data_IF_333534150562
#
_entry.id   IF_333534150562
#
_cell.length_a   1.000
_cell.length_b   1.000
_cell.length_c   1.000
_cell.angle_alpha   90.00
_cell.angle_beta   90.00
_cell.angle_gamma   90.00
#
_symmetry.space_group_name_H-M   'P 1'
#
loop_
_entity.id
_entity.type
_entity.pdbx_description
1 polymer ?
#
# COMPACT_ATOMS: atom_id res chain seq x y z
N UNK A 1 -83.21 -10.55 -15.95
CA UNK A 1 -81.57 -11.00 -15.52
C UNK A 1 -80.75 -11.82 -16.97
N UNK A 2 -80.37 -10.56 -17.56
CA UNK A 2 -79.69 -11.25 -19.04
C UNK A 2 -77.92 -11.30 -18.90
N UNK A 3 -77.67 -12.08 -18.64
CA UNK A 3 -75.97 -12.66 -18.67
C UNK A 3 -74.92 -11.50 -19.77
N UNK A 4 -74.29 -10.58 -18.50
CA UNK A 4 -73.25 -9.63 -19.13
C UNK A 4 -72.24 -10.84 -20.24
N UNK A 5 -72.50 -10.98 -21.79
CA UNK A 5 -71.23 -10.99 -22.48
C UNK A 5 -69.95 -10.54 -22.37
N UNK A 6 -68.96 -11.36 -21.22
CA UNK A 6 -67.60 -10.99 -21.00
C UNK A 6 -66.77 -10.72 -22.67
N UNK A 7 -66.48 -10.07 -23.25
CA UNK A 7 -65.75 -9.69 -24.14
C UNK A 7 -64.15 -10.37 -24.04
N UNK A 8 -64.16 -11.28 -24.41
CA UNK A 8 -62.78 -11.83 -24.38
C UNK A 8 -61.46 -11.55 -24.41
N UNK A 9 -61.58 -10.13 -24.71
CA UNK A 9 -59.88 -9.23 -25.12
C UNK A 9 -60.31 -8.63 -23.83
N UNK A 10 -61.75 -8.51 -22.96
CA UNK A 10 -61.67 -7.23 -21.65
C UNK A 10 -61.18 -8.73 -20.62
N UNK A 11 -61.81 -9.86 -20.87
CA UNK A 11 -61.14 -10.79 -19.77
C UNK A 11 -59.58 -10.84 -19.94
N UNK A 12 -59.00 -10.77 -21.16
CA UNK A 12 -57.67 -11.36 -21.07
C UNK A 12 -56.90 -9.88 -20.40
N UNK A 13 -57.44 -8.63 -20.44
CA UNK A 13 -56.47 -7.49 -20.03
C UNK A 13 -56.97 -7.70 -18.60
N UNK A 14 -58.23 -7.96 -17.89
CA UNK A 14 -58.12 -8.34 -16.48
C UNK A 14 -57.61 -9.39 -15.96
N UNK A 15 -57.18 -10.54 -16.57
CA UNK A 15 -56.41 -11.46 -15.98
C UNK A 15 -54.72 -11.04 -16.48
N UNK A 16 -54.47 -10.73 -17.21
CA UNK A 16 -52.95 -9.97 -17.43
C UNK A 16 -52.45 -9.19 -16.07
N UNK A 17 -53.61 -8.04 -15.59
CA UNK A 17 -53.23 -7.27 -14.38
C UNK A 17 -53.25 -8.14 -13.15
N UNK A 18 -54.70 -8.89 -13.09
CA UNK A 18 -54.44 -9.80 -12.12
C UNK A 18 -52.92 -10.74 -11.85
N UNK A 19 -52.41 -11.26 -12.95
CA UNK A 19 -51.52 -11.92 -13.08
C UNK A 19 -50.15 -10.79 -12.79
N UNK A 20 -49.95 -9.86 -12.77
CA UNK A 20 -49.27 -8.81 -12.45
C UNK A 20 -48.93 -8.56 -11.11
N UNK A 21 -50.39 -8.46 -10.39
CA UNK A 21 -50.44 -7.72 -9.03
C UNK A 21 -50.44 -9.02 -8.48
N UNK A 22 -50.50 -10.24 -8.59
CA UNK A 22 -49.99 -11.59 -8.07
C UNK A 22 -48.77 -11.94 -7.89
N UNK A 23 -48.37 -11.40 -9.22
CA UNK A 23 -46.66 -11.73 -9.24
C UNK A 23 -46.20 -10.22 -8.03
N UNK A 24 -46.62 -9.55 -8.17
CA UNK A 24 -46.02 -8.20 -7.00
C UNK A 24 -46.42 -8.47 -5.56
N UNK A 25 -47.21 -9.62 -5.47
CA UNK A 25 -47.80 -9.89 -4.05
C UNK A 25 -46.62 -10.87 -3.49
N UNK A 26 -46.06 -11.71 -4.90
CA UNK A 26 -45.45 -13.04 -4.76
C UNK A 26 -43.92 -12.49 -4.50
N UNK A 27 -43.74 -11.52 -5.00
CA UNK A 27 -41.97 -10.68 -5.12
C UNK A 27 -41.83 -9.98 -4.06
N UNK A 28 -43.20 -9.75 -2.84
CA UNK A 28 -43.52 -9.28 -1.68
C UNK A 28 -42.86 -10.15 -0.97
N UNK A 29 -44.01 -11.02 -1.22
CA UNK A 29 -43.72 -12.24 -0.25
C UNK A 29 -42.23 -12.93 0.00
N UNK A 30 -41.52 -13.50 -1.33
CA UNK A 30 -40.33 -13.71 -1.22
C UNK A 30 -39.15 -12.88 -0.43
N UNK A 31 -39.06 -11.10 -1.11
CA UNK A 31 -38.90 -10.67 0.24
C UNK A 31 -38.80 -10.43 1.53
N UNK A 32 -40.30 -10.60 1.92
CA UNK A 32 -40.69 -10.86 3.30
C UNK A 32 -40.21 -12.31 4.13
N UNK A 33 -40.08 -13.08 3.33
CA UNK A 33 -39.69 -14.58 3.62
C UNK A 33 -38.13 -14.63 3.46
N UNK A 34 -37.76 -14.14 2.76
CA UNK A 34 -35.68 -13.90 2.79
C UNK A 34 -35.75 -12.87 3.56
N UNK A 35 -36.48 -11.75 4.77
CA UNK A 35 -36.04 -11.30 5.62
C UNK A 35 -36.37 -12.12 6.32
N UNK A 36 -37.49 -12.71 6.77
CA UNK A 36 -37.62 -13.90 8.27
C UNK A 36 -37.13 -15.34 8.31
N UNK A 37 -36.28 -15.66 7.01
CA UNK A 37 -35.96 -17.16 6.74
C UNK A 37 -33.98 -16.90 6.62
N UNK A 38 -33.39 -15.85 6.87
CA UNK A 38 -32.19 -15.95 6.74
C UNK A 38 -31.75 -14.37 8.49
N UNK A 39 -31.75 -15.65 9.34
CA UNK A 39 -30.94 -15.21 10.72
C UNK A 39 -31.59 -15.73 11.88
N UNK A 40 -31.22 -17.21 11.64
CA UNK A 40 -30.74 -17.83 12.87
C UNK A 40 -29.65 -18.63 12.83
N UNK A 41 -29.21 -17.89 13.61
CA UNK A 41 -27.34 -18.09 14.26
C UNK A 41 -27.40 -19.04 15.36
N UNK A 42 -27.59 -20.26 15.19
CA UNK A 42 -27.53 -21.01 16.52
C UNK A 42 -26.28 -21.11 17.14
N UNK A 43 -26.35 -21.22 18.54
CA UNK A 43 -25.32 -21.11 19.45
C UNK A 43 -23.62 -20.76 19.28
N UNK A 44 -23.65 -19.94 19.99
CA UNK A 44 -22.30 -20.15 21.67
C UNK A 44 -21.39 -20.26 21.57
N UNK A 45 -20.83 -20.48 20.41
CA UNK A 45 -19.13 -20.57 20.71
C UNK A 45 -18.33 -19.42 19.86
N UNK A 46 -19.17 -18.24 19.41
CA UNK A 46 -18.67 -16.91 19.01
C UNK A 46 -18.41 -15.65 20.11
N UNK A 47 -19.05 -16.30 21.50
CA UNK A 47 -19.03 -15.41 22.44
C UNK A 47 -17.89 -15.71 23.17
N UNK A 48 -16.90 -16.52 22.88
CA UNK A 48 -15.61 -16.79 23.91
C UNK A 48 -14.62 -16.16 22.90
N UNK A 49 -14.61 -16.36 21.39
CA UNK A 49 -13.69 -15.75 20.89
C UNK A 49 -13.83 -13.91 20.48
N UNK A 50 -14.91 -13.36 21.30
CA UNK A 50 -15.20 -12.23 21.01
C UNK A 50 -14.23 -11.31 22.45
N UNK A 51 -13.80 -11.90 23.53
CA UNK A 51 -13.50 -11.40 24.84
C UNK A 51 -11.99 -11.32 24.27
N UNK A 52 -11.24 -12.14 23.26
CA UNK A 52 -9.56 -11.86 23.10
C UNK A 52 -9.85 -11.03 22.16
N UNK A 53 -10.71 -10.69 21.49
CA UNK A 53 -11.13 -9.19 19.95
C UNK A 53 -10.57 -7.86 20.81
N UNK A 54 -11.04 -7.90 22.08
CA UNK A 54 -11.18 -5.90 22.27
C UNK A 54 -9.48 -6.11 22.90
N UNK A 55 -8.74 -6.94 23.36
CA UNK A 55 -7.80 -6.69 24.06
C UNK A 55 -6.18 -6.33 23.27
N UNK A 56 -6.50 -6.83 21.80
CA UNK A 56 -5.66 -6.78 21.02
C UNK A 56 -5.43 -4.84 20.06
N UNK A 57 -6.53 -4.56 20.15
CA UNK A 57 -6.62 -3.36 19.49
C UNK A 57 -6.05 -1.90 19.74
N UNK A 58 -5.55 -2.29 20.92
CA UNK A 58 -4.27 -1.13 21.14
C UNK A 58 -2.86 -1.45 20.16
N UNK A 59 -2.76 -2.63 19.47
CA UNK A 59 -1.47 -2.69 19.12
C UNK A 59 -1.35 -2.58 17.62
N UNK A 60 -2.55 -2.52 16.25
CA UNK A 60 -2.78 -2.55 15.56
C UNK A 60 -2.83 -1.15 14.38
N UNK A 61 -1.69 -0.08 14.79
CA UNK A 61 -2.34 0.84 13.27
C UNK A 61 -1.19 0.28 12.61
N UNK A 62 -1.56 -0.09 11.20
CA UNK A 62 -1.07 0.10 10.13
C UNK A 62 -0.25 -1.04 9.75
N UNK A 63 0.55 -1.90 10.50
CA UNK A 63 1.27 -3.12 10.35
C UNK A 63 1.22 -4.19 9.23
N UNK A 64 1.99 -4.22 8.11
CA UNK A 64 1.60 -4.82 6.98
C UNK A 64 1.96 -6.08 7.02
N UNK A 65 0.90 -7.21 7.28
CA UNK A 65 0.90 -8.92 7.33
C UNK A 65 2.59 -9.60 6.56
N UNK A 66 2.98 -10.57 7.30
CA UNK A 66 4.42 -10.69 6.86
C UNK A 66 4.43 -12.01 5.77
N UNK A 67 2.84 -12.81 5.99
CA UNK A 67 2.36 -13.66 4.93
C UNK A 67 0.86 -14.27 5.30
N UNK A 68 0.12 -14.80 4.38
CA UNK A 68 -0.93 -15.79 4.39
C UNK A 68 -2.08 -14.38 4.11
N UNK A 69 -3.84 -15.00 3.86
CA UNK A 69 -4.48 -14.03 3.19
C UNK A 69 -4.34 -12.89 3.51
N UNK A 70 -4.09 -12.21 4.53
CA UNK A 70 -4.11 -10.96 4.98
C UNK A 70 -3.19 -10.18 4.27
N UNK A 71 -2.31 -10.82 3.67
CA UNK A 71 -0.85 -10.45 3.01
C UNK A 71 -1.22 -10.20 1.92
N UNK A 72 -2.31 -10.99 1.02
CA UNK A 72 -2.59 -10.87 -0.08
C UNK A 72 -3.91 -9.95 -0.35
N UNK A 73 -5.15 -9.82 1.05
CA UNK A 73 -5.74 -8.82 0.54
C UNK A 73 -5.28 -7.18 0.88
N UNK A 74 -4.06 -6.86 1.19
CA UNK A 74 -3.28 -5.80 1.34
C UNK A 74 -2.34 -5.58 -0.04
N UNK A 75 -1.64 -6.41 -0.52
CA UNK A 75 -1.21 -6.56 -1.95
C UNK A 75 -2.07 -6.34 -2.85
N UNK A 76 -3.47 -6.22 -2.92
CA UNK A 76 -4.84 -6.34 -3.73
C UNK A 76 -4.60 -4.95 -4.05
N UNK A 77 -4.35 -4.46 -2.90
CA UNK A 77 -5.02 -2.64 -2.70
C UNK A 77 -3.99 -1.94 -2.71
N UNK A 78 -2.38 -2.08 -2.43
CA UNK A 78 -1.51 -1.31 -2.38
C UNK A 78 -1.02 -1.08 -3.89
N UNK A 79 -0.01 0.11 -4.04
CA UNK A 79 0.36 0.30 -5.26
C UNK A 79 1.66 -0.79 -5.69
N UNK A 80 2.15 -1.27 -4.89
CA UNK A 80 3.55 -2.29 -4.44
C UNK A 80 2.83 -3.80 -3.97
N UNK A 81 4.14 -4.30 -4.35
CA UNK A 81 3.87 -5.48 -3.59
C UNK A 81 5.23 -5.49 -2.70
N UNK A 82 4.78 -6.44 -1.60
CA UNK A 82 5.84 -6.52 0.03
C UNK A 82 5.91 -7.99 -0.15
N UNK A 83 7.46 -7.94 0.41
CA UNK A 83 7.90 -9.61 1.38
C UNK A 83 8.86 -9.04 2.24
N UNK A 84 8.54 -9.58 3.36
CA UNK A 84 9.36 -9.64 4.31
C UNK A 84 9.75 -10.15 5.39
N UNK A 85 10.93 -10.94 5.88
CA UNK A 85 11.76 -11.45 6.70
C UNK A 85 12.25 -11.26 7.58
N UNK A 86 12.89 -11.93 8.63
CA UNK A 86 13.63 -11.39 9.74
C UNK A 86 14.09 -10.47 9.40
N UNK A 87 15.72 -10.15 8.16
CA UNK A 87 16.14 -9.45 7.86
C UNK A 87 16.21 -8.79 6.62
N UNK A 88 15.09 -9.05 5.82
CA UNK A 88 15.27 -8.58 4.21
C UNK A 88 13.99 -7.64 4.30
N UNK A 89 14.29 -6.74 3.21
CA UNK A 89 12.40 -6.34 2.81
C UNK A 89 12.84 -6.27 1.37
N UNK A 90 11.96 -6.90 0.81
CA UNK A 90 11.42 -6.67 -0.77
C UNK A 90 10.56 -6.10 -0.93
N UNK A 91 10.63 -5.05 -1.66
CA UNK A 91 9.39 -3.99 -2.85
C UNK A 91 9.54 -4.68 -4.17
N UNK A 92 8.53 -4.36 -4.70
CA UNK A 92 8.51 -4.73 -6.19
C UNK A 92 7.10 -3.72 -6.76
N UNK A 93 7.62 -2.78 -7.48
CA UNK A 93 6.84 -1.26 -8.12
C UNK A 93 7.08 -1.22 -9.28
N UNK A 94 5.98 -0.65 -10.32
CA UNK A 94 6.48 0.01 -11.04
C UNK A 94 6.67 1.32 -11.16
N UNK A 95 7.78 1.78 -12.02
CA UNK A 95 7.33 3.36 -11.91
C UNK A 95 7.28 3.96 -13.24
N UNK A 96 6.52 4.73 -13.62
CA UNK A 96 6.14 5.86 -12.60
C UNK A 96 4.77 4.29 -12.04
N UNK A 97 4.20 5.01 -10.72
CA UNK A 97 3.35 4.91 -10.69
C UNK A 97 1.92 4.84 -11.39
N UNK A 98 0.74 3.81 -11.15
CA UNK A 98 -0.16 4.38 -12.05
C UNK A 98 -1.28 4.79 -10.91
N UNK A 99 -1.29 5.99 -11.64
CA UNK A 99 -2.41 7.01 -10.67
C UNK A 99 -3.40 6.22 -10.38
N UNK A 100 -4.13 5.37 -10.98
CA UNK A 100 -5.30 4.53 -11.14
C UNK A 100 -4.96 3.82 -9.75
N UNK A 101 -3.67 3.49 -9.42
CA UNK A 101 -3.37 2.35 -8.27
C UNK A 101 -3.50 2.90 -7.00
N UNK A 102 -2.82 4.14 -7.14
CA UNK A 102 -2.86 4.93 -5.77
C UNK A 102 -4.28 5.52 -5.66
N UNK A 103 -4.94 6.38 -6.62
CA UNK A 103 -6.22 6.65 -6.62
C UNK A 103 -7.17 5.67 -5.54
N UNK A 104 -7.04 4.04 -6.43
CA UNK A 104 -7.88 3.02 -5.95
C UNK A 104 -7.62 2.69 -4.45
N UNK A 105 -6.20 2.56 -4.09
CA UNK A 105 -5.98 2.79 -3.06
C UNK A 105 -6.13 3.57 -1.98
N UNK A 106 -6.60 4.96 -2.12
CA UNK A 106 -6.93 6.10 -1.43
C UNK A 106 -8.56 6.00 -1.32
N UNK A 107 -9.38 5.48 -2.63
CA UNK A 107 -10.53 5.67 -2.39
C UNK A 107 -11.10 4.62 -1.56
N UNK A 108 -10.52 2.99 -1.37
CA UNK A 108 -10.92 1.61 -0.92
C UNK A 108 -10.52 2.61 0.41
N UNK A 109 -9.20 3.11 1.12
CA UNK A 109 -9.76 4.00 2.18
C UNK A 109 -10.75 4.87 2.76
N UNK A 110 -10.43 5.77 1.96
CA UNK A 110 -11.66 6.72 2.29
C UNK A 110 -12.87 6.21 2.37
N UNK A 111 -13.50 5.00 1.40
CA UNK A 111 -14.82 4.19 1.98
C UNK A 111 -14.85 3.68 2.80
N UNK A 112 -14.06 2.96 3.34
CA UNK A 112 -13.72 2.31 4.49
C UNK A 112 -14.22 2.78 5.51
N UNK A 113 -13.48 4.25 5.40
CA UNK A 113 -13.56 5.20 6.88
C UNK A 113 -15.39 5.66 6.40
N UNK A 114 -16.20 5.79 5.65
CA UNK A 114 -17.65 5.97 5.59
C UNK A 114 -18.07 5.10 6.26
N UNK A 115 -17.98 3.38 6.03
CA UNK A 115 -18.68 2.37 6.21
C UNK A 115 -19.10 2.45 8.20
N UNK A 116 -17.34 2.91 8.26
CA UNK A 116 -17.14 2.88 9.75
C UNK A 116 -18.20 4.75 10.38
N UNK A 117 -17.58 5.64 9.30
CA UNK A 117 -17.83 6.58 10.34
C UNK A 117 -20.01 6.36 10.26
N UNK A 118 -20.35 5.81 9.61
CA UNK A 118 -22.42 5.99 9.32
C UNK A 118 -22.61 5.57 11.01
N UNK A 119 -23.08 6.55 11.59
CA UNK A 119 -23.96 5.84 13.06
C UNK A 119 -24.92 5.43 13.05
N UNK A 120 -25.93 4.91 12.00
CA UNK A 120 -27.07 4.47 11.22
C UNK A 120 -26.56 2.68 11.23
N UNK A 121 -25.40 2.49 10.84
CA UNK A 121 -25.03 1.18 10.17
C UNK A 121 -24.57 0.11 11.44
N UNK A 122 -25.51 -0.44 12.12
CA UNK A 122 -24.67 -1.12 13.15
C UNK A 122 -24.18 -2.10 12.76
N UNK A 123 -22.73 -2.57 13.16
CA UNK A 123 -21.98 -3.34 12.20
C UNK A 123 -20.96 -3.76 12.79
N UNK A 124 -20.39 -5.07 12.54
CA UNK A 124 -19.36 -6.03 12.73
C UNK A 124 -18.02 -5.59 13.13
N UNK A 125 -18.08 -4.12 13.41
CA UNK A 125 -16.69 -3.32 12.43
C UNK A 125 -17.05 -1.75 13.69
N UNK A 126 -18.58 -1.92 14.44
CA UNK A 126 -19.03 -0.41 15.38
C UNK A 126 -17.54 -0.60 16.42
N UNK A 127 -16.70 -1.02 16.71
CA UNK A 127 -15.54 -0.52 17.57
C UNK A 127 -14.06 -0.17 16.77
N UNK A 128 -14.56 -0.05 15.63
CA UNK A 128 -12.96 0.44 14.95
C UNK A 128 -13.79 1.73 15.06
N UNK A 129 -12.16 2.96 15.19
CA UNK A 129 -12.62 4.28 14.72
C UNK A 129 -11.57 4.27 13.64
N UNK A 130 -11.60 5.07 12.30
CA UNK A 130 -11.19 5.54 11.27
C UNK A 130 -10.80 6.91 11.34
N UNK A 131 -9.55 7.34 11.44
CA UNK A 131 -9.44 8.99 12.00
C UNK A 131 -9.40 9.89 10.29
N UNK A 132 -10.39 11.11 11.04
CA UNK A 132 -10.93 11.93 9.93
C UNK A 132 -9.59 12.27 9.25
N UNK A 133 -8.84 12.70 9.35
CA UNK A 133 -7.30 13.06 9.07
C UNK A 133 -6.46 11.95 7.82
N UNK A 134 -7.58 10.85 7.27
CA UNK A 134 -6.77 9.88 6.48
C UNK A 134 -7.43 10.97 5.59
N UNK A 135 -5.66 10.47 4.61
CA UNK A 135 -5.02 10.92 3.22
C UNK A 135 -6.35 10.85 1.74
N UNK A 136 -6.72 11.89 1.83
CA UNK A 136 -6.98 12.07 0.38
C UNK A 136 -7.24 11.86 -1.05
N UNK A 137 -6.74 11.48 -2.00
CA UNK A 137 -6.84 11.50 -3.05
C UNK A 137 -7.74 13.32 -3.80
N UNK A 138 -7.42 13.27 -5.14
CA UNK A 138 -8.20 14.08 -5.35
C UNK A 138 -9.76 14.62 -5.90
N UNK A 139 -10.25 13.51 -5.96
CA UNK A 139 -11.86 13.08 -5.89
C UNK A 139 -12.61 12.92 -5.00
N UNK A 140 -11.25 13.04 -3.54
CA UNK A 140 -11.77 13.45 -1.83
C UNK A 140 -11.59 14.87 -1.89
N UNK A 141 -10.55 15.84 -2.58
CA UNK A 141 -10.57 17.01 -1.98
C UNK A 141 -8.52 17.23 -1.60
N UNK A 142 -8.47 16.41 -1.49
CA UNK A 142 -7.14 16.15 -0.52
C UNK A 142 -5.97 16.22 -2.18
N UNK A 143 -4.54 15.92 -1.93
CA UNK A 143 -3.73 15.54 -3.31
C UNK A 143 -3.11 14.19 -2.82
N UNK A 144 -3.15 13.65 -3.94
CA UNK A 144 -3.11 11.87 -4.08
C UNK A 144 -1.10 11.33 -4.25
N UNK A 145 -0.15 12.43 -3.87
CA UNK A 145 1.15 12.36 -3.90
C UNK A 145 1.52 11.35 -2.78
N UNK A 146 1.39 11.24 -1.41
CA UNK A 146 2.62 10.46 -0.50
C UNK A 146 1.98 9.62 0.35
N UNK A 147 2.74 8.55 0.16
CA UNK A 147 2.46 6.87 0.64
C UNK A 147 4.21 6.78 1.56
N UNK A 148 3.41 6.65 2.62
CA UNK A 148 4.59 6.58 3.51
C UNK A 148 4.28 5.51 4.37
N UNK A 149 5.87 4.77 4.49
CA UNK A 149 5.93 3.32 5.35
C UNK A 149 6.91 3.47 6.04
N UNK A 150 7.24 2.51 7.22
CA UNK A 150 8.47 2.49 7.89
C UNK A 150 8.62 1.22 8.20
N UNK A 151 9.68 0.86 8.28
CA UNK A 151 10.60 -0.36 8.71
C UNK A 151 10.90 0.00 10.31
N UNK A 152 10.76 -1.07 11.17
CA UNK A 152 10.78 -0.92 12.82
C UNK A 152 11.29 -2.23 12.80
N UNK A 153 12.86 -1.85 13.86
CA UNK A 153 12.84 -0.99 14.49
C UNK A 153 13.82 0.33 13.94
N UNK A 154 13.98 -0.30 12.73
CA UNK A 154 15.56 0.40 11.90
C UNK A 154 14.98 1.90 11.65
N UNK A 155 13.51 2.31 11.69
CA UNK A 155 12.90 3.53 11.46
C UNK A 155 13.54 4.04 10.21
N UNK A 156 13.43 2.97 8.88
CA UNK A 156 13.42 3.37 7.86
C UNK A 156 11.98 3.41 7.23
N UNK A 157 12.00 4.76 6.77
CA UNK A 157 10.62 5.50 6.45
C UNK A 157 10.98 5.20 4.31
N UNK A 158 9.73 4.76 4.22
CA UNK A 158 9.62 4.80 2.62
C UNK A 158 8.52 5.65 2.17
N UNK A 159 9.06 6.65 1.10
CA UNK A 159 7.83 7.56 0.81
C UNK A 159 7.55 7.91 -0.66
N UNK A 160 7.12 8.19 -1.85
CA UNK A 160 7.30 8.47 -2.93
C UNK A 160 6.85 10.12 -2.47
N UNK A 161 7.49 10.63 -3.23
CA UNK A 161 7.49 12.31 -2.95
C UNK A 161 6.16 12.71 -4.76
N UNK A 162 6.31 11.95 -5.60
CA UNK A 162 5.81 11.77 -6.98
C UNK A 162 5.33 10.71 -7.75
N UNK A 163 5.20 10.77 -9.19
CA UNK A 163 4.44 9.41 -9.65
C UNK A 163 5.84 8.52 -10.18
N UNK A 164 7.05 9.52 -10.06
CA UNK A 164 8.65 8.69 -10.37
C UNK A 164 9.11 8.49 -9.98
N UNK A 165 9.38 9.31 -8.17
CA UNK A 165 10.26 8.90 -7.34
C UNK A 165 9.65 8.59 -6.18
N UNK A 166 10.75 7.67 -5.49
CA UNK A 166 10.79 6.96 -4.31
C UNK A 166 12.55 7.08 -3.25
N UNK A 167 11.52 7.43 -2.22
CA UNK A 167 12.74 7.60 -1.40
C UNK A 167 12.66 6.93 -0.11
N UNK A 168 13.46 6.80 0.34
CA UNK A 168 14.24 5.65 1.78
C UNK A 168 14.57 6.88 2.33
N UNK A 169 14.13 7.41 3.92
CA UNK A 169 15.19 8.29 4.76
C UNK A 169 14.91 7.49 5.92
N UNK A 170 15.43 8.40 6.71
CA UNK A 170 15.07 8.75 8.20
C UNK A 170 13.75 8.68 8.85
N UNK A 171 12.81 7.91 9.13
CA UNK A 171 11.42 7.83 9.96
C UNK A 171 11.19 8.92 10.83
N UNK A 172 12.42 9.09 12.04
CA UNK A 172 12.28 9.98 12.85
C UNK A 172 11.12 9.99 13.79
N UNK A 173 10.24 8.42 13.84
CA UNK A 173 9.05 8.39 14.63
C UNK A 173 9.39 8.16 15.91
N UNK A 174 8.70 8.43 17.12
CA UNK A 174 8.42 7.72 18.21
C UNK A 174 8.32 6.13 18.62
N UNK A 175 7.62 5.86 17.69
CA UNK A 175 7.32 4.27 17.51
C UNK A 175 8.69 3.29 17.21
N UNK A 176 10.07 4.51 16.53
CA UNK A 176 11.12 3.75 16.44
C UNK A 176 12.11 3.70 17.95
N UNK A 177 12.95 2.46 18.23
CA UNK A 177 13.94 2.07 19.01
C UNK A 177 15.29 2.73 18.63
N UNK A 178 15.21 3.43 17.02
CA UNK A 178 16.70 3.70 16.63
C UNK A 178 16.52 4.12 15.25
N UNK A 179 17.21 5.50 15.37
CA UNK A 179 17.18 6.22 13.63
C UNK A 179 17.52 5.68 12.69
N UNK A 180 17.30 5.46 11.53
CA UNK A 180 17.48 4.76 10.59
C UNK A 180 18.87 5.62 10.33
N UNK A 181 20.13 4.52 9.85
CA UNK A 181 21.33 4.57 9.61
C UNK A 181 21.65 3.57 8.25
N UNK A 182 22.42 4.10 6.98
CA UNK A 182 22.96 3.56 6.24
C UNK A 182 24.43 2.19 6.35
N UNK A 183 24.10 2.44 7.94
CA UNK A 183 25.50 1.58 8.17
C UNK A 183 24.29 0.49 8.86
N UNK A 184 23.15 0.29 8.92
CA UNK A 184 21.95 -0.94 8.89
C UNK A 184 21.71 -1.72 8.23
N UNK A 185 21.88 -1.34 6.89
CA UNK A 185 22.06 -2.27 5.86
C UNK A 185 23.01 -2.92 5.18
N UNK A 186 23.00 -4.06 5.20
CA UNK A 186 23.97 -4.87 4.37
C UNK A 186 24.35 -5.03 3.70
N UNK A 187 23.13 -5.32 3.08
CA UNK A 187 22.97 -5.37 1.08
C UNK A 187 22.07 -4.65 0.94
N UNK A 188 21.92 -3.96 -0.43
CA UNK A 188 21.29 -3.44 -1.52
C UNK A 188 21.52 -4.20 -2.91
N UNK A 189 20.07 -5.37 -2.93
CA UNK A 189 20.39 -6.12 -4.38
C UNK A 189 18.40 -5.05 -5.50
N UNK A 190 19.12 -4.20 -6.17
CA UNK A 190 18.08 -3.60 -7.23
C UNK A 190 18.27 -4.56 -8.54
N UNK A 191 16.94 -5.07 -9.21
CA UNK A 191 16.46 -5.40 -10.42
C UNK A 191 15.91 -4.15 -11.12
N UNK A 192 16.05 -4.28 -12.02
CA UNK A 192 15.56 -2.99 -13.41
C UNK A 192 15.23 -3.68 -14.54
N UNK A 193 13.96 -3.76 -14.43
CA UNK A 193 13.77 -4.19 -16.00
C UNK A 193 13.43 -3.27 -16.89
N UNK A 194 13.98 -3.19 -17.99
CA UNK A 194 13.92 -2.46 -18.87
C UNK A 194 13.10 -2.33 -20.16
N UNK A 195 11.63 -1.88 -20.01
CA UNK A 195 10.77 -1.97 -21.84
C UNK A 195 10.85 -1.32 -22.05
N UNK A 196 10.86 -1.50 -24.10
CA UNK A 196 10.25 -0.67 -24.80
C UNK A 196 11.52 0.73 -24.66
N UNK A 197 12.32 0.67 -24.38
CA UNK A 197 13.52 1.57 -24.04
C UNK A 197 14.63 1.96 -25.04
N UNK A 198 15.85 3.15 -25.03
CA UNK A 198 16.70 3.23 -25.36
C UNK A 198 17.90 2.95 -25.25
N UNK A 199 18.17 3.22 -23.72
CA UNK A 199 19.37 3.53 -23.06
C UNK A 199 20.42 2.36 -23.64
N UNK A 200 21.62 3.46 -23.76
CA UNK A 200 22.82 2.79 -24.23
C UNK A 200 23.81 3.49 -23.12
N UNK A 201 24.00 4.16 -22.51
CA UNK A 201 25.08 4.50 -21.40
C UNK A 201 24.59 4.26 -20.06
N UNK A 202 25.71 4.05 -19.25
CA UNK A 202 25.70 4.31 -17.50
C UNK A 202 27.04 4.49 -17.28
N UNK A 203 26.56 5.37 -16.30
CA UNK A 203 27.89 5.99 -15.26
C UNK A 203 27.05 5.99 -14.17
N UNK A 204 28.52 5.89 -12.81
CA UNK A 204 28.65 5.68 -11.57
C UNK A 204 29.19 6.97 -11.53
N UNK A 205 29.27 7.48 -10.72
CA UNK A 205 30.27 8.93 -9.90
C UNK A 205 30.81 9.54 -11.13
N UNK A 206 29.79 9.63 -12.39
CA UNK A 206 30.59 10.55 -13.64
C UNK A 206 31.71 9.45 -14.48
N UNK A 207 31.90 8.13 -14.05
CA UNK A 207 32.78 7.06 -14.24
C UNK A 207 32.66 6.09 -14.88
N UNK A 208 33.12 4.97 -15.13
CA UNK A 208 32.51 3.67 -15.52
C UNK A 208 32.08 3.29 -14.18
N UNK A 209 31.42 2.22 -14.40
CA UNK A 209 30.65 1.53 -12.98
C UNK A 209 31.42 0.29 -12.81
N UNK A 210 31.56 0.21 -11.68
CA UNK A 210 32.10 -1.26 -11.01
C UNK A 210 31.24 -2.55 -10.92
N UNK A 211 32.06 -3.71 -11.14
CA UNK A 211 31.35 -4.80 -10.68
C UNK A 211 32.34 -5.58 -9.74
N UNK A 212 32.33 -5.59 -8.29
CA UNK A 212 33.18 -5.55 -7.44
C UNK A 212 32.55 -6.91 -6.53
N UNK A 213 32.84 -8.29 -6.28
CA UNK A 213 32.86 -8.96 -5.72
C UNK A 213 31.91 -8.78 -4.08
N UNK A 214 30.65 -9.33 -4.00
CA UNK A 214 30.36 -9.18 -2.16
C UNK A 214 31.50 -10.00 -1.31
N UNK A 215 31.64 -9.04 -0.48
CA UNK A 215 32.61 -9.47 0.58
C UNK A 215 32.03 -9.40 1.87
N UNK A 216 31.88 -10.58 2.73
CA UNK A 216 31.29 -10.62 4.10
C UNK A 216 32.02 -9.76 5.23
N UNK A 217 33.31 -9.78 4.93
CA UNK A 217 34.18 -8.87 5.70
C UNK A 217 34.24 -7.32 5.80
N UNK A 218 33.88 -6.69 4.67
CA UNK A 218 33.70 -5.54 4.35
C UNK A 218 32.50 -4.84 5.36
N UNK A 219 32.68 -3.96 6.07
CA UNK A 219 31.92 -3.28 7.53
C UNK A 219 31.19 -2.16 6.20
N UNK A 220 31.49 -2.31 5.29
CA UNK A 220 30.52 -1.19 4.05
C UNK A 220 29.34 -1.78 3.32
N UNK A 221 27.93 -1.11 3.47
CA UNK A 221 26.86 -1.95 3.10
C UNK A 221 27.01 -2.56 0.94
N UNK A 222 26.87 -3.40 0.70
CA UNK A 222 26.99 -3.60 -0.46
C UNK A 222 25.67 -3.37 -1.26
N UNK A 223 26.20 -2.93 -2.54
CA UNK A 223 25.00 -2.22 -3.33
C UNK A 223 25.57 -2.81 -4.84
N UNK A 224 23.84 -4.08 -5.31
CA UNK A 224 24.49 -4.77 -6.58
C UNK A 224 22.95 -4.39 -7.39
N UNK A 225 22.96 -4.04 -8.27
CA UNK A 225 22.20 -3.45 -9.55
C UNK A 225 22.20 -4.19 -10.55
N UNK A 226 21.60 -4.95 -10.82
CA UNK A 226 20.98 -6.01 -11.84
C UNK A 226 20.02 -5.29 -12.67
N UNK A 227 20.34 -4.93 -14.49
CA UNK A 227 19.78 -4.77 -15.47
C UNK A 227 19.39 -5.80 -16.53
N UNK A 228 17.53 -5.80 -16.36
CA UNK A 228 17.25 -7.33 -17.47
C UNK A 228 16.69 -6.47 -18.72
N UNK A 229 17.03 -7.00 -19.13
CA UNK A 229 16.27 -5.95 -20.98
C UNK A 229 15.23 -6.93 -21.39
N UNK A 230 14.26 -6.42 -21.49
CA UNK A 230 13.54 -7.35 -22.19
C UNK A 230 12.28 -6.06 -23.30
N UNK A 231 12.38 -6.97 -24.24
CA UNK A 231 11.88 -6.39 -25.81
C UNK A 231 12.21 -4.82 -25.95
N UNK A 232 13.90 -4.90 -25.79
CA UNK A 232 14.11 -3.66 -25.58
C UNK A 232 14.91 -4.27 -27.10
N UNK A 233 14.67 -3.70 -28.40
CA UNK A 233 15.87 -3.77 -29.27
C UNK A 233 16.61 -2.56 -29.71
N UNK A 234 16.60 -1.67 -29.14
CA UNK A 234 17.56 -0.32 -28.80
C UNK A 234 18.16 -0.11 -28.08
N UNK A 235 17.77 -0.75 -26.31
CA UNK A 235 18.99 -0.82 -25.66
C UNK A 235 20.02 -1.82 -26.18
N UNK A 236 21.18 -0.78 -26.10
CA UNK A 236 22.86 -1.48 -25.95
C UNK A 236 23.86 -0.82 -24.94
N UNK A 237 23.26 -1.65 -23.90
CA UNK A 237 24.37 -1.48 -22.70
C UNK A 237 25.58 -2.86 -22.78
N UNK A 238 26.26 -1.80 -22.55
CA UNK A 238 27.74 -2.73 -22.62
C UNK A 238 27.73 -3.43 -21.19
N UNK A 239 27.39 -2.90 -20.37
CA UNK A 239 27.21 -3.74 -18.72
C UNK A 239 25.79 -3.90 -18.68
N UNK A 240 25.54 -4.96 -17.67
CA UNK A 240 24.64 -5.24 -16.83
C UNK A 240 23.93 -5.34 -15.29
N UNK A 241 25.58 -5.09 -15.06
CA UNK A 241 25.51 -5.80 -13.19
C UNK A 241 26.15 -4.22 -12.91
N UNK A 242 25.98 -3.55 -11.94
CA UNK A 242 27.10 -2.65 -11.26
C UNK A 242 26.95 -3.51 -9.73
N UNK A 243 27.89 -3.27 -9.58
CA UNK A 243 27.74 -3.93 -7.84
C UNK A 243 29.33 -3.08 -7.31
N UNK A 244 29.11 -3.03 -6.29
CA UNK A 244 30.31 -2.70 -5.04
C UNK A 244 29.73 -2.39 -3.65
N UNK A 245 30.68 -2.41 -2.78
CA UNK A 245 30.80 -1.72 -1.34
C UNK A 245 31.13 -0.06 -1.25
N UNK A 246 30.30 0.59 -0.26
CA UNK A 246 29.91 1.55 -1.04
C UNK A 246 30.37 2.45 0.40
N UNK A 247 31.20 3.81 1.21
CA UNK A 247 31.24 4.32 2.10
C UNK A 247 29.48 5.06 2.71
N UNK A 248 28.88 4.92 3.60
CA UNK A 248 27.29 5.22 3.69
C UNK A 248 27.83 6.21 4.44
N UNK A 249 28.62 7.29 4.43
CA UNK A 249 29.16 8.60 4.25
C UNK A 249 29.06 9.32 3.29
N UNK A 250 29.12 8.56 1.67
CA UNK A 250 29.04 9.17 0.78
C UNK A 250 28.05 8.53 -0.42
N UNK A 251 27.80 9.58 -1.26
CA UNK A 251 26.89 9.25 -2.01
C UNK A 251 27.38 8.60 -3.53
N UNK A 252 26.57 7.07 -3.80
CA UNK A 252 26.85 6.70 -4.56
C UNK A 252 25.60 6.98 -5.66
N UNK A 253 26.17 7.64 -6.92
CA UNK A 253 25.45 7.76 -7.85
C UNK A 253 25.65 6.84 -9.09
N UNK A 254 24.37 6.38 -9.65
CA UNK A 254 24.13 5.90 -11.03
C UNK A 254 23.14 6.47 -11.93
N UNK A 255 23.40 6.78 -12.96
CA UNK A 255 23.01 7.26 -14.21
C UNK A 255 22.64 6.13 -15.17
N UNK A 256 21.59 5.64 -15.80
CA UNK A 256 21.24 4.87 -16.70
C UNK A 256 20.53 6.12 -17.97
N UNK A 257 21.23 5.88 -19.14
CA UNK A 257 20.77 7.20 -20.00
C UNK A 257 20.50 7.10 -21.36
N UNK A 258 20.04 7.38 -22.36
CA UNK A 258 20.84 7.76 -23.58
C UNK A 258 21.32 8.58 -24.41
N UNK A 259 22.52 8.43 -24.94
CA UNK A 259 22.67 9.13 -26.00
C UNK A 259 22.73 9.27 -27.49
N UNK A 260 22.22 10.62 -28.21
CA UNK A 260 22.48 10.49 -29.64
C UNK A 260 21.30 11.19 -29.87
N UNK A 261 20.87 11.45 -31.00
CA UNK A 261 20.01 12.46 -32.04
C UNK A 261 18.31 11.39 -32.40
N UNK A 262 18.65 10.21 -31.62
CA UNK A 262 17.57 9.32 -31.77
C UNK A 262 16.89 8.78 -30.00
N UNK A 263 17.31 9.84 -29.12
CA UNK A 263 17.20 8.75 -27.81
C UNK A 263 15.78 9.49 -27.38
N UNK A 264 14.92 8.91 -26.95
CA UNK A 264 13.77 8.82 -26.21
C UNK A 264 13.89 8.85 -24.55
N UNK A 265 14.23 7.83 -24.66
CA UNK A 265 14.48 7.42 -22.85
C UNK A 265 14.86 8.31 -22.03
N UNK A 266 13.53 8.88 -20.88
CA UNK A 266 14.44 9.42 -19.75
C UNK A 266 15.29 8.98 -18.99
N UNK A 267 16.66 9.30 -18.38
CA UNK A 267 17.31 8.61 -17.38
C UNK A 267 16.85 8.34 -16.21
N UNK A 268 17.07 7.12 -15.54
CA UNK A 268 17.23 6.67 -14.69
C UNK A 268 18.45 6.82 -13.59
N UNK A 269 17.88 7.66 -12.54
CA UNK A 269 18.87 7.90 -11.45
C UNK A 269 18.55 7.35 -10.45
N UNK A 270 19.48 6.53 -9.47
CA UNK A 270 19.60 6.36 -8.25
C UNK A 270 20.83 6.70 -7.59
N UNK A 271 20.73 7.36 -6.24
CA UNK A 271 21.75 7.68 -4.84
C UNK A 271 21.56 6.71 -4.00
N UNK A 272 22.54 6.36 -3.66
CA UNK A 272 22.80 5.36 -2.38
C UNK A 272 24.05 6.11 -1.92
N UNK A 273 23.30 6.14 -0.46
CA UNK A 273 24.52 6.48 0.58
C UNK A 273 24.42 7.60 1.55
N UNK A 274 24.62 8.80 1.81
CA UNK A 274 25.29 10.07 2.67
C UNK A 274 23.65 10.73 2.96
N UNK A 275 23.34 10.83 1.30
CA UNK A 275 21.77 10.96 1.34
C UNK A 275 20.55 10.02 1.00
N UNK A 276 19.32 10.45 1.24
CA UNK A 276 18.21 9.59 1.17
C UNK A 276 18.52 8.68 -0.04
N UNK A 277 18.35 7.60 -0.16
CA UNK A 277 17.75 6.47 -0.96
C UNK A 277 16.94 7.06 -1.87
N UNK A 278 17.31 7.69 -2.79
CA UNK A 278 16.37 8.59 -4.09
C UNK A 278 16.57 7.38 -5.35
N UNK A 279 14.94 6.95 -5.93
CA UNK A 279 15.22 6.75 -7.12
C UNK A 279 14.43 7.32 -8.15
N UNK A 280 14.79 7.43 -9.24
CA UNK A 280 13.38 8.08 -10.35
C UNK A 280 13.72 7.12 -11.56
N UNK A 281 12.49 7.14 -12.06
CA UNK A 281 12.10 6.45 -13.88
C UNK A 281 10.84 6.87 -13.92
N UNK A 282 10.31 6.70 -15.67
CA UNK A 282 9.29 7.01 -16.02
C UNK A 282 9.04 5.67 -17.01
N UNK A 283 9.04 4.56 -16.68
CA UNK A 283 8.95 3.56 -17.37
C UNK A 283 9.78 2.27 -16.94
N UNK A 284 9.79 1.47 -16.21
CA UNK A 284 10.19 0.53 -15.36
C UNK A 284 9.75 -0.29 -14.25
N UNK A 285 9.69 -1.67 -14.31
CA UNK A 285 9.68 -2.22 -13.34
C UNK A 285 10.93 -2.24 -12.34
N UNK A 286 11.07 -2.29 -10.67
CA UNK A 286 11.80 -2.11 -10.04
C UNK A 286 11.90 -3.63 -8.81
N UNK A 287 12.10 -4.09 -8.71
CA UNK A 287 12.36 -4.83 -7.30
C UNK A 287 13.68 -4.36 -6.94
N UNK A 288 13.64 -4.00 -5.55
CA UNK A 288 14.66 -3.79 -4.32
C UNK A 288 14.68 -4.40 -3.26
N UNK A 289 15.46 -5.01 -2.99
CA UNK A 289 15.97 -6.02 -1.27
C UNK A 289 16.69 -5.34 -0.83
N UNK A 290 16.17 -4.68 0.68
CA UNK A 290 17.17 -4.94 1.39
C UNK A 290 17.24 -5.52 2.24
N UNK A 291 18.62 -5.92 3.01
CA UNK A 291 18.35 -6.31 3.49
C UNK A 291 19.79 -5.79 5.04
N UNK A 292 18.96 -6.44 6.02
CA UNK A 292 19.82 -5.17 7.11
C UNK A 292 20.74 -5.91 7.99
N UNK A 293 21.12 -5.21 9.09
CA UNK A 293 22.07 -6.10 10.10
C UNK A 293 21.36 -6.77 11.53
N UNK A 294 20.31 -5.96 11.17
CA UNK A 294 19.06 -6.16 12.52
C UNK A 294 18.13 -6.69 11.96
N UNK A 295 17.02 -7.28 12.93
CA UNK A 295 15.82 -7.86 12.24
C UNK A 295 14.70 -7.07 12.25
N UNK A 296 13.40 -7.11 11.31
CA UNK A 296 12.69 -6.38 11.23
C UNK A 296 11.55 -6.83 12.09
N UNK A 297 11.22 -6.03 12.87
CA UNK A 297 10.26 -6.76 13.73
C UNK A 297 8.85 -5.80 13.03
N UNK A 298 8.71 -5.20 12.49
CA UNK A 298 7.48 -4.77 11.56
C UNK A 298 7.88 -3.79 10.47
N UNK A 299 6.63 -3.53 9.42
CA UNK A 299 6.79 -3.23 8.36
C UNK A 299 5.16 -2.38 8.44
N UNK A 300 5.04 -1.14 8.59
CA UNK A 300 4.13 -0.09 9.08
C UNK A 300 3.73 0.93 7.67
N UNK A 301 2.54 0.94 7.62
CA UNK A 301 2.05 2.37 6.76
C UNK A 301 1.60 3.63 8.07
N UNK A 302 2.39 4.75 7.66
CA UNK A 302 2.31 5.89 7.99
C UNK A 302 1.41 6.78 8.05
N UNK A 303 0.98 6.67 7.03
CA UNK A 303 -0.43 7.59 6.59
C UNK A 303 -1.72 7.32 7.01
N UNK A 304 -2.02 6.50 7.96
CA UNK A 304 -2.95 6.06 8.49
C UNK A 304 -3.44 5.50 9.99
N UNK A 305 -4.11 6.45 10.51
CA UNK A 305 -4.33 6.00 12.08
C UNK A 305 -5.48 5.56 12.30
N UNK A 306 -5.78 4.13 12.17
CA UNK A 306 -7.03 3.72 12.91
C UNK A 306 -6.96 3.67 14.55
N UNK A 307 -6.95 5.08 14.64
CA UNK A 307 -7.21 4.76 16.60
C UNK A 307 -8.46 4.09 16.34
N UNK A 308 -8.67 2.58 17.06
CA UNK A 308 -9.93 2.44 17.40
C UNK A 308 -9.94 2.29 19.09
N UNK A 309 -10.39 3.15 20.03
CA UNK A 309 -10.89 3.67 20.76
C UNK A 309 -11.92 2.96 21.40
N UNK A 310 -12.31 2.10 22.12
CA UNK A 310 -13.22 1.61 23.33
C UNK A 310 -14.26 3.15 24.06
N UNK A 311 -13.34 4.27 24.24
CA UNK A 311 -13.31 4.84 24.52
C UNK A 311 -14.81 6.27 24.31
N UNK A 312 -16.15 5.76 24.70
CA UNK A 312 -17.06 6.91 24.12
C UNK A 312 -17.38 8.60 24.76
N UNK A 313 -15.83 8.36 25.69
CA UNK A 313 -15.39 9.73 26.32
C UNK A 313 -14.78 10.31 26.34
N UNK A 314 -13.83 10.23 25.02
CA UNK A 314 -12.13 10.96 25.17
C UNK A 314 -12.40 12.40 24.46
N UNK A 315 -13.73 12.78 24.84
CA UNK A 315 -14.02 14.56 25.17
C UNK A 315 -14.21 15.24 26.43
N UNK A 316 -14.56 14.16 27.53
CA UNK A 316 -14.91 14.62 28.64
C UNK A 316 -14.63 14.42 29.92
N UNK A 317 -13.20 14.18 30.49
CA UNK A 317 -12.54 13.92 31.54
C UNK A 317 -11.26 15.17 31.38
N UNK A 318 -11.62 16.57 32.02
CA UNK A 318 -10.71 16.81 32.58
C UNK A 318 -9.72 16.17 33.74
N UNK A 319 -8.27 15.96 33.20
CA UNK A 319 -7.01 15.67 33.64
C UNK A 319 -6.66 17.00 33.98
N UNK A 320 -6.69 17.14 35.26
CA UNK A 320 -6.39 17.74 36.40
C UNK A 320 -4.68 17.11 36.43
N UNK A 321 -3.80 17.67 35.77
CA UNK A 321 -2.13 17.80 36.07
C UNK A 321 -1.52 16.67 35.24
N UNK A 322 -0.92 16.68 34.27
CA UNK A 322 0.47 16.96 33.75
C UNK A 322 0.80 17.58 32.84
N UNK A 323 1.48 18.93 32.83
CA UNK A 323 1.99 19.36 32.01
C UNK A 323 3.11 18.64 30.84
N UNK A 324 2.85 17.98 29.62
CA UNK A 324 3.62 18.09 28.63
C UNK A 324 3.87 18.91 27.94
N UNK A 325 4.26 19.40 27.03
CA UNK A 325 4.24 20.58 26.48
C UNK A 325 4.27 19.72 24.64
N UNK A 326 3.27 20.21 23.79
CA UNK A 326 3.50 19.73 22.80
C UNK A 326 4.93 20.59 22.32
N UNK A 327 5.53 20.34 21.00
CA UNK A 327 6.46 20.44 20.20
C UNK A 327 5.67 21.86 19.48
N UNK A 328 6.64 22.88 19.25
CA UNK A 328 5.99 23.58 18.12
C UNK A 328 6.31 23.31 16.83
#
# INVERSE_FOLDING_TARGET
>A
MTFMKINSKGALFSFMVLVLILGLILLNSYIDASRQNSFGFENSISLSKVNEKISNVQNNIGILPKEGKSKQVFQRVLPFNYSYDANSLDLNFSLPFESSKINNFFDSINLYKIFVEDQNYSNLYDDIAVSLSTLKNSAWGGSNNNLQFLVLPICMRIKNEDLNKIVFEDGNSSLCSQSFSMSSVKRIDLNIILYDADFNAIKCNGAACPQDSYSQSNPNPYLNIYLETKNCPTCLLSQKTISKHFSPALDFNFFLYCNGAGCTSKPITLIAGQKLYEFTSKTNTLSIKFTFNQEIESFMFLDFNILASTDKNYGSSKVKGSNIPLPD
#
